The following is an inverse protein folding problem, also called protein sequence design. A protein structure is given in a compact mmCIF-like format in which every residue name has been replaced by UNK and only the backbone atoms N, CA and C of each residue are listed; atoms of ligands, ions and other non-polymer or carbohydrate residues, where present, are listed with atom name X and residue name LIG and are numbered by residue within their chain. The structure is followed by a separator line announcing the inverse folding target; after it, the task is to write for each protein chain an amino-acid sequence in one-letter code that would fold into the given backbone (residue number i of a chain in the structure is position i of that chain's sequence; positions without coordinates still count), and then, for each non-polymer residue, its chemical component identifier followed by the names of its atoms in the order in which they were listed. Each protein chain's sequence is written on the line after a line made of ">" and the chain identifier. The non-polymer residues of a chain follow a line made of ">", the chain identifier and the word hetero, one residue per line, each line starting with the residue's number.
data_IF_813611307575
#
_entry.id   IF_813611307575
#
_cell.length_a   1.000
_cell.length_b   1.000
_cell.length_c   1.000
_cell.angle_alpha   90.00
_cell.angle_beta   90.00
_cell.angle_gamma   90.00
#
_symmetry.space_group_name_H-M   'P 1'
#
loop_
_entity.id
_entity.type
_entity.pdbx_description
1 polymer ?
#
# COMPACT_ATOMS: atom_id res chain seq x y z
N UNK A 1 -4.48 -16.27 0.05
CA UNK A 1 -3.41 -15.42 1.11
C UNK A 1 -4.53 -13.81 0.84
N UNK A 2 -4.94 -13.31 1.96
CA UNK A 2 -5.67 -12.34 2.05
C UNK A 2 -4.96 -11.43 2.13
N UNK A 3 -4.68 -10.22 0.99
CA UNK A 3 -3.96 -9.17 0.85
C UNK A 3 -4.46 -8.10 1.86
N UNK A 4 -4.12 -7.48 2.62
CA UNK A 4 -4.82 -6.17 2.93
C UNK A 4 -3.24 -5.14 3.91
N UNK A 5 -3.77 -3.85 4.41
CA UNK A 5 -2.81 -2.61 5.09
C UNK A 5 -2.04 -3.72 5.67
N UNK A 6 -1.61 -4.68 6.34
CA UNK A 6 -0.86 -5.28 7.17
C UNK A 6 0.05 -6.48 6.55
N UNK A 7 0.12 -6.21 4.81
CA UNK A 7 0.89 -7.07 4.12
C UNK A 7 1.81 -6.00 4.04
N UNK A 8 3.00 -6.80 3.80
CA UNK A 8 4.44 -5.55 2.88
C UNK A 8 4.12 -5.35 1.70
N UNK A 9 4.63 -4.08 1.97
CA UNK A 9 4.06 -2.93 0.52
C UNK A 9 4.95 -3.99 -0.51
N UNK A 10 6.29 -4.79 -0.33
CA UNK A 10 6.77 -4.96 -1.01
C UNK A 10 5.96 -6.52 -1.74
N UNK A 11 5.51 -7.39 -1.32
CA UNK A 11 4.33 -8.51 -1.70
C UNK A 11 3.33 -7.63 -2.54
N UNK A 12 2.72 -6.38 -2.00
CA UNK A 12 1.30 -5.52 -2.30
C UNK A 12 1.82 -5.00 -4.01
N UNK A 13 3.15 -4.73 -4.25
CA UNK A 13 4.03 -3.96 -5.20
C UNK A 13 4.56 -4.89 -6.36
N UNK A 14 4.57 -6.46 -5.84
CA UNK A 14 5.44 -7.46 -6.44
C UNK A 14 3.63 -8.17 -7.30
N UNK A 15 2.99 -7.73 -6.84
CA UNK A 15 1.52 -8.25 -7.77
C UNK A 15 0.86 -7.16 -8.74
N UNK A 16 0.35 -7.18 -9.39
CA UNK A 16 -0.17 -6.46 -10.77
C UNK A 16 -1.49 -5.60 -10.06
N UNK A 17 -2.14 -6.96 -9.63
CA UNK A 17 -3.54 -6.38 -8.86
C UNK A 17 -3.53 -5.19 -8.09
N UNK A 18 -2.74 -5.61 -7.03
CA UNK A 18 -2.81 -4.69 -5.62
C UNK A 18 -1.74 -3.46 -5.51
N UNK A 19 -1.12 -3.60 -6.99
CA UNK A 19 -0.37 -2.43 -7.49
C UNK A 19 -1.08 -1.84 -7.81
N UNK A 20 -1.89 -1.86 -8.86
CA UNK A 20 -2.99 -0.79 -9.70
C UNK A 20 -4.01 -0.16 -8.99
N UNK A 21 -4.35 -1.10 -7.64
CA UNK A 21 -4.66 -0.21 -6.14
C UNK A 21 -3.95 0.50 -5.81
N UNK A 22 -3.33 -0.06 -5.21
CA UNK A 22 -2.08 1.05 -4.60
C UNK A 22 -1.57 2.31 -5.43
N UNK A 23 -1.91 2.26 -6.83
CA UNK A 23 -1.17 3.41 -7.55
C UNK A 23 -3.15 4.23 -8.02
N UNK A 24 -3.84 3.62 -7.81
CA UNK A 24 -5.23 4.15 -8.15
C UNK A 24 -5.43 4.93 -7.14
N UNK A 25 -5.14 5.04 -5.73
CA UNK A 25 -5.33 5.33 -4.22
C UNK A 25 -4.23 6.45 -4.01
N UNK A 26 -2.79 5.46 -4.19
CA UNK A 26 -2.05 6.32 -3.72
C UNK A 26 -0.70 6.71 -5.33
N UNK A 27 -1.28 7.24 -5.71
CA UNK A 27 -0.53 7.19 -6.88
C UNK A 27 1.03 8.02 -6.85
N UNK A 28 1.76 7.31 -6.96
CA UNK A 28 3.49 7.04 -7.45
C UNK A 28 3.87 6.44 -5.88
N UNK A 29 3.52 5.91 -5.23
CA UNK A 29 3.88 4.96 -4.23
C UNK A 29 4.80 4.26 -4.71
N UNK A 30 4.16 3.14 -6.06
CA UNK A 30 5.86 2.22 -6.37
C UNK A 30 6.95 3.31 -6.92
N UNK A 31 7.36 4.44 -7.34
CA UNK A 31 7.94 5.20 -7.70
C UNK A 31 8.59 6.38 -6.67
N UNK A 32 7.96 6.00 -5.78
CA UNK A 32 8.58 6.98 -4.67
C UNK A 32 9.95 6.93 -4.15
N UNK A 33 10.61 7.77 -4.26
CA UNK A 33 12.18 7.45 -3.69
C UNK A 33 12.79 6.79 -2.34
N UNK A 34 11.75 6.94 -1.44
CA UNK A 34 12.08 5.72 -0.20
C UNK A 34 11.72 4.34 -0.70
N UNK A 35 10.88 4.28 -1.74
CA UNK A 35 10.07 2.78 -2.30
C UNK A 35 10.86 1.70 -1.64
N UNK A 36 12.35 1.11 -1.10
CA UNK A 36 13.15 0.60 -1.20
C UNK A 36 12.93 0.08 0.30
N UNK A 37 12.92 1.11 1.00
CA UNK A 37 12.77 1.01 2.48
C UNK A 37 11.20 0.87 3.13
N UNK A 38 9.82 1.34 2.16
CA UNK A 38 8.73 1.18 2.76
C UNK A 38 8.24 -0.61 2.33
N UNK A 39 8.94 -0.89 1.56
CA UNK A 39 9.11 -2.61 0.98
C UNK A 39 9.08 -3.54 1.92
N UNK A 40 9.81 -3.04 3.05
CA UNK A 40 10.18 -3.88 4.11
C UNK A 40 9.42 -4.04 4.87
N UNK A 41 8.45 -3.29 5.23
CA UNK A 41 7.24 -2.57 6.04
C UNK A 41 5.73 -2.77 5.21
N UNK A 42 5.12 -2.58 6.34
CA UNK A 42 3.53 -3.12 6.14
C UNK A 42 2.91 -1.45 5.99
N UNK A 43 2.11 -1.50 4.82
CA UNK A 43 1.23 -0.60 3.97
C UNK A 43 0.95 0.47 5.15
N UNK A 44 0.28 0.24 6.39
CA UNK A 44 -0.48 0.84 7.98
C UNK A 44 1.36 1.33 8.53
N UNK A 45 2.05 0.73 8.13
CA UNK A 45 3.54 1.43 9.11
C UNK A 45 3.81 2.40 7.60
N UNK A 46 4.01 1.67 6.51
CA UNK A 46 4.61 3.20 5.65
C UNK A 46 3.29 4.27 5.77
N UNK A 47 2.10 4.56 5.51
CA UNK A 47 1.22 5.21 6.11
C UNK A 47 1.78 6.31 7.49
N UNK A 48 2.34 5.63 8.27
CA UNK A 48 2.07 6.65 9.39
C UNK A 48 3.96 7.19 9.48
N UNK A 49 4.91 6.92 8.79
CA UNK A 49 5.97 7.24 8.00
C UNK A 49 5.69 8.54 6.93
N UNK A 50 4.38 8.02 6.50
CA UNK A 50 4.82 9.43 4.81
C UNK A 50 3.68 10.63 5.69
N UNK A 51 4.19 11.07 7.09
CA UNK A 51 3.74 12.61 7.38
C UNK A 51 2.61 12.91 6.90
N UNK A 52 1.03 12.69 7.16
CA UNK A 52 0.24 12.66 6.26
C UNK A 52 -0.22 12.70 4.84
N UNK A 53 0.01 11.83 4.23
CA UNK A 53 0.67 11.91 2.49
C UNK A 53 -0.76 10.72 2.24
N UNK A 54 -0.23 9.78 3.19
CA UNK A 54 -1.32 8.42 2.84
C UNK A 54 -2.22 8.73 4.23
N UNK A 55 -3.54 9.60 3.90
CA UNK A 55 -4.56 9.33 5.17
C UNK A 55 -5.15 8.21 5.09
N UNK A 56 -6.28 7.97 6.69
CA UNK A 56 -6.48 7.26 7.12
C UNK A 56 -8.13 6.82 6.04
N UNK A 57 -8.77 7.27 5.98
CA UNK A 57 -9.53 7.49 4.40
C UNK A 57 -9.00 6.72 3.28
N UNK A 58 -7.69 7.07 2.42
CA UNK A 58 -7.33 6.08 1.61
C UNK A 58 -6.92 4.81 1.90
N UNK A 59 -6.31 4.42 3.28
CA UNK A 59 -6.13 3.55 3.66
C UNK A 59 -7.02 2.81 3.85
N UNK A 60 -8.06 3.29 4.25
CA UNK A 60 -9.59 2.18 4.82
C UNK A 60 -9.37 1.99 3.15
N UNK A 61 -9.41 2.65 2.28
CA UNK A 61 -10.15 2.41 0.82
C UNK A 61 -9.44 1.21 0.23
N UNK A 62 -8.19 1.36 0.33
CA UNK A 62 -7.27 0.46 -0.17
C UNK A 62 -6.97 -0.98 0.94
N UNK A 63 -7.12 -0.92 2.33
CA UNK A 63 -7.40 -1.89 2.92
C UNK A 63 -8.97 -3.00 1.99
N UNK A 64 -10.42 -1.80 1.76
CA UNK A 64 -11.17 -2.76 1.27
C UNK A 64 -10.89 -3.62 0.11
N UNK A 65 -10.25 -2.46 -0.59
CA UNK A 65 -10.15 -2.90 -2.47
C UNK A 65 -9.15 -4.18 -2.13
N UNK A 66 -7.73 -4.65 -1.19
CA UNK A 66 -7.14 -5.72 -1.42
C UNK A 66 -7.87 -7.11 -0.53
N UNK A 67 -8.66 -6.74 0.83
CA UNK A 67 -9.60 -7.47 1.49
C UNK A 67 -10.54 -8.09 0.15
N UNK A 68 -11.30 -7.39 -0.58
CA UNK A 68 -12.16 -8.10 -1.51
C UNK A 68 -11.05 -8.87 -2.63
N UNK A 69 -9.58 -9.21 -2.62
CA UNK A 69 -9.25 -9.86 -3.46
C UNK A 69 -9.10 -11.26 -2.95
N UNK A 70 -9.24 -11.72 -1.77
CA UNK A 70 -9.08 -12.68 -1.35
C UNK A 70 -10.04 -12.85 0.38
#
# INVERSE_FOLDING_TARGET
>A
MSFSIESKLGDLLDNETTKAILEKHLPGISTHPQIAMGKGFALSMVAKFSGGLITEDLLAKVNEELTALG
#
